data_IF_908296071462
#
_entry.id   IF_908296071462
#
_cell.length_a   1.000
_cell.length_b   1.000
_cell.length_c   1.000
_cell.angle_alpha   90.00
_cell.angle_beta   90.00
_cell.angle_gamma   90.00
#
_symmetry.space_group_name_H-M   'P 1'
#
loop_
_entity.id
_entity.type
_entity.pdbx_description
1 polymer ?
#
# COMPACT_ATOMS: atom_id res chain seq x y z
N UNK A 1 -7.15 4.86 4.55
CA UNK A 1 -6.02 5.39 4.50
C UNK A 1 -6.22 6.48 4.14
N UNK A 2 -6.88 6.57 2.78
CA UNK A 2 -6.87 8.17 1.83
C UNK A 2 -7.61 9.04 3.15
N UNK A 3 -8.74 9.11 3.37
CA UNK A 3 -9.40 10.07 4.38
C UNK A 3 -8.35 10.50 5.56
N UNK A 4 -7.81 9.49 6.32
CA UNK A 4 -6.60 9.54 7.53
C UNK A 4 -5.31 10.22 6.92
N UNK A 5 -4.85 10.23 5.15
CA UNK A 5 -4.09 11.07 5.00
C UNK A 5 -4.30 12.48 4.58
N UNK A 6 -5.67 12.68 4.38
CA UNK A 6 -6.26 14.43 3.57
C UNK A 6 -6.10 14.57 5.13
N UNK A 7 -6.89 14.56 6.30
CA UNK A 7 -7.25 15.23 7.71
C UNK A 7 -6.00 15.41 8.16
N UNK A 8 -4.83 14.73 8.34
CA UNK A 8 -3.74 14.58 8.97
C UNK A 8 -3.15 15.87 9.22
N UNK A 9 -2.72 16.82 9.85
CA UNK A 9 -1.92 17.83 10.22
C UNK A 9 0.05 17.79 10.96
N UNK A 10 0.69 18.44 10.94
CA UNK A 10 2.09 18.23 11.92
C UNK A 10 2.03 17.90 13.38
N UNK A 11 0.85 18.37 13.67
CA UNK A 11 0.66 17.28 15.29
C UNK A 11 -0.08 16.27 14.97
N UNK A 12 -0.43 15.47 14.30
CA UNK A 12 -0.84 13.74 13.82
C UNK A 12 0.21 12.92 14.14
N UNK A 13 0.21 11.90 14.78
CA UNK A 13 1.08 11.31 15.23
C UNK A 13 0.99 9.66 14.16
N UNK A 14 2.90 9.82 13.60
CA UNK A 14 2.56 8.17 12.70
C UNK A 14 2.09 7.11 13.01
N UNK A 15 1.51 6.10 12.47
CA UNK A 15 0.79 5.07 12.36
C UNK A 15 1.37 3.97 11.80
N UNK A 16 1.31 2.92 12.24
CA UNK A 16 1.27 1.87 11.75
C UNK A 16 0.11 0.39 11.60
N UNK A 17 -0.45 0.54 10.82
CA UNK A 17 -1.43 -0.62 10.71
C UNK A 17 -1.01 -1.91 10.48
N UNK A 18 -1.25 -2.92 11.43
CA UNK A 18 -1.58 -4.73 11.20
C UNK A 18 -2.54 -5.06 10.70
N UNK A 19 -2.60 -5.36 9.29
CA UNK A 19 -3.70 -6.27 8.89
C UNK A 19 -3.81 -7.08 8.07
N UNK A 20 -4.96 -7.48 7.61
CA UNK A 20 -5.06 -9.20 7.00
C UNK A 20 -6.15 -8.49 5.81
N UNK A 21 -5.77 -9.37 4.69
CA UNK A 21 -7.11 -9.26 3.53
C UNK A 21 -7.70 -10.22 3.51
N UNK A 22 -8.64 -10.33 2.98
CA UNK A 22 -9.30 -11.14 2.05
C UNK A 22 -8.74 -11.40 0.54
N UNK A 23 -8.54 -12.32 0.09
CA UNK A 23 -8.14 -12.98 -1.52
C UNK A 23 -8.60 -11.28 -2.28
N UNK A 24 -7.52 -10.51 -2.48
CA UNK A 24 -7.85 -9.98 -3.68
C UNK A 24 -6.30 -9.51 -4.46
N UNK A 25 -6.53 -9.28 -5.70
CA UNK A 25 -5.24 -8.67 -6.46
C UNK A 25 -5.28 -7.38 -6.60
N UNK A 26 -4.05 -6.92 -5.97
CA UNK A 26 -4.51 -5.22 -6.12
C UNK A 26 -2.90 -4.99 -7.37
N UNK A 27 -3.30 -4.14 -8.28
CA UNK A 27 -2.75 -3.05 -9.76
C UNK A 27 -2.23 -1.95 -9.26
N UNK A 28 -0.91 -1.66 -8.84
CA UNK A 28 0.00 -0.28 -8.58
C UNK A 28 0.07 -0.03 -9.91
N UNK A 29 0.24 1.61 -10.15
CA UNK A 29 0.46 2.65 -10.95
C UNK A 29 1.33 1.77 -12.08
N UNK A 30 2.20 1.36 -12.01
CA UNK A 30 3.22 0.60 -13.07
C UNK A 30 2.74 -0.63 -13.73
N UNK A 31 1.64 -0.98 -12.88
CA UNK A 31 0.70 -2.21 -13.64
C UNK A 31 0.26 -2.01 -15.05
N UNK A 32 0.29 -3.21 -16.27
CA UNK A 32 -0.71 -3.44 -17.29
C UNK A 32 -1.50 -3.69 -16.95
N UNK A 33 -3.05 -3.83 -17.20
CA UNK A 33 -4.13 -4.84 -17.28
C UNK A 33 -3.87 -5.79 -17.75
N UNK A 34 -3.26 -5.63 -18.56
CA UNK A 34 -1.86 -7.52 -19.29
C UNK A 34 -1.50 -8.66 -18.54
N UNK A 35 -1.35 -7.95 -17.43
CA UNK A 35 -0.18 -8.75 -16.60
C UNK A 35 -1.04 -9.22 -15.68
N UNK A 36 -2.45 -9.48 -15.56
CA UNK A 36 -3.64 -10.28 -15.20
C UNK A 36 -3.71 -10.92 -15.55
N UNK A 37 -3.41 -12.27 -15.79
CA UNK A 37 -3.36 -13.16 -16.54
C UNK A 37 -5.13 -14.13 -16.34
N UNK A 38 -4.92 -14.46 -15.21
CA UNK A 38 -6.54 -15.45 -14.66
C UNK A 38 -7.24 -14.98 -13.22
N UNK A 39 -7.34 -13.81 -12.89
CA UNK A 39 -7.54 -13.62 -11.39
C UNK A 39 -9.10 -15.00 -11.02
N UNK A 40 -9.55 -15.67 -11.77
CA UNK A 40 -11.08 -16.21 -11.28
C UNK A 40 -11.87 -15.47 -11.04
N UNK A 41 -12.28 -16.17 -9.61
CA UNK A 41 -13.19 -15.00 -9.02
C UNK A 41 -12.98 -14.46 -7.97
N UNK A 42 -11.40 -13.80 -7.85
CA UNK A 42 -10.27 -13.39 -6.78
C UNK A 42 -10.64 -11.54 -7.12
N UNK A 43 -11.01 -10.97 -6.80
CA UNK A 43 -11.47 -9.14 -6.93
C UNK A 43 -9.98 -8.62 -7.65
N UNK A 44 -9.86 -7.61 -8.57
CA UNK A 44 -8.41 -6.95 -8.75
C UNK A 44 -9.39 -5.46 -8.99
N UNK A 45 -8.66 -4.65 -7.59
CA UNK A 45 -8.20 -3.89 -6.94
C UNK A 45 -7.49 -2.43 -7.65
N UNK A 46 -7.63 -1.66 -8.60
CA UNK A 46 -6.35 -0.71 -8.91
C UNK A 46 -5.96 -0.02 -7.58
N UNK A 47 -5.23 0.15 -7.03
CA UNK A 47 -4.40 0.94 -6.45
C UNK A 47 -3.28 1.86 -6.76
N UNK A 48 -2.98 2.80 -6.01
CA UNK A 48 -2.49 4.30 -5.71
C UNK A 48 -0.77 3.86 -5.74
N UNK A 49 -0.47 2.76 -5.40
CA UNK A 49 0.84 2.28 -4.48
C UNK A 49 1.57 2.17 -6.37
N UNK A 50 3.01 1.89 -5.67
CA UNK A 50 4.10 1.80 -7.09
C UNK A 50 4.04 0.27 -7.52
N UNK A 51 4.80 0.17 -8.49
CA UNK A 51 5.15 -1.35 -8.66
C UNK A 51 3.75 -1.94 -9.82
N UNK A 52 4.31 -3.78 -10.45
CA UNK A 52 3.11 -4.05 -10.72
C UNK A 52 1.77 -4.87 -10.06
N UNK A 53 1.49 -6.05 -10.49
CA UNK A 53 0.29 -6.44 -9.69
C UNK A 53 0.82 -7.14 -8.57
N UNK A 54 -0.04 -7.47 -7.30
CA UNK A 54 0.66 -8.56 -6.37
C UNK A 54 -0.91 -9.04 -5.80
N UNK A 55 -0.49 -10.45 -5.01
CA UNK A 55 -2.08 -10.98 -4.46
C UNK A 55 -1.68 -10.70 -2.38
N UNK A 56 -2.91 -10.57 -2.20
CA UNK A 56 -3.60 -10.55 -1.14
C UNK A 56 -4.37 -11.36 -0.64
N UNK A 57 -4.14 -12.12 0.74
CA UNK A 57 -4.88 -12.94 1.09
C UNK A 57 -4.77 -13.82 2.80
N UNK A 58 -5.58 -14.63 3.30
CA UNK A 58 -5.17 -15.29 4.31
C UNK A 58 -4.21 -15.75 5.09
N UNK A 59 -3.74 -15.24 6.18
CA UNK A 59 -2.40 -15.84 6.60
C UNK A 59 -1.38 -15.18 6.04
N UNK A 60 -1.42 -13.67 5.56
CA UNK A 60 -0.59 -12.84 5.14
C UNK A 60 -0.34 -11.58 5.91
N UNK A 61 0.30 -11.49 6.65
CA UNK A 61 0.41 -10.03 7.28
C UNK A 61 0.68 -8.71 6.10
N UNK A 62 0.12 -8.21 6.73
CA UNK A 62 0.12 -6.44 5.61
C UNK A 62 0.76 -5.86 6.97
N UNK A 63 1.79 -4.93 6.40
CA UNK A 63 2.09 -3.56 7.21
C UNK A 63 1.69 -2.14 6.33
N UNK A 64 0.93 -1.53 6.68
CA UNK A 64 1.31 -0.61 6.32
C UNK A 64 1.58 0.48 7.42
N UNK A 65 2.94 1.45 6.60
CA UNK A 65 3.72 2.30 7.63
C UNK A 65 3.07 4.00 7.22
N UNK A 66 2.23 4.64 7.77
CA UNK A 66 2.20 5.65 7.89
C UNK A 66 2.32 6.96 8.20
N UNK A 67 3.58 7.45 7.46
CA UNK A 67 4.42 8.65 7.99
C UNK A 67 4.16 9.73 7.40
N UNK A 68 4.35 11.02 8.26
CA UNK A 68 5.05 12.44 7.50
C UNK A 68 6.05 12.63 7.46
N UNK A 69 6.67 11.78 5.89
CA UNK A 69 8.23 12.19 5.76
C UNK A 69 8.73 13.37 5.71
N UNK A 70 8.05 14.39 5.47
CA UNK A 70 8.70 15.75 5.70
C UNK A 70 9.52 16.17 7.13
N UNK A 71 8.51 15.94 7.81
CA UNK A 71 8.54 15.88 9.42
C UNK A 71 10.00 15.09 10.10
N UNK A 72 10.21 14.13 9.28
CA UNK A 72 11.13 12.91 9.86
C UNK A 72 12.27 13.48 8.42
N UNK A 73 12.28 14.41 7.73
CA UNK A 73 13.50 14.35 6.83
C UNK A 73 13.98 13.74 6.26
N UNK A 74 12.98 12.95 5.88
CA UNK A 74 13.19 11.20 5.01
C UNK A 74 13.09 11.37 3.46
N UNK A 75 13.92 10.92 2.68
CA UNK A 75 13.66 10.73 1.17
C UNK A 75 12.40 9.30 1.32
N UNK A 76 11.85 9.08 0.46
CA UNK A 76 10.88 7.99 -0.17
C UNK A 76 11.90 6.89 -0.37
N UNK A 77 12.77 6.80 -1.26
CA UNK A 77 14.16 5.84 -0.87
C UNK A 77 15.09 5.58 -0.11
N UNK A 78 15.19 6.55 0.60
CA UNK A 78 15.52 6.17 1.87
C UNK A 78 14.68 4.97 2.75
N UNK A 79 13.24 5.88 2.66
CA UNK A 79 12.50 4.34 3.56
C UNK A 79 12.28 3.52 3.30
N UNK A 80 12.42 2.84 2.03
CA UNK A 80 12.11 1.74 1.40
C UNK A 80 13.61 0.93 1.31
N UNK A 81 14.80 1.42 1.27
CA UNK A 81 16.51 0.92 1.76
C UNK A 81 16.45 0.73 2.97
N UNK A 82 15.55 1.12 4.17
CA UNK A 82 15.49 0.42 5.11
C UNK A 82 14.63 -0.64 5.88
N UNK A 83 13.86 -0.76 4.71
CA UNK A 83 12.70 -1.77 5.37
C UNK A 83 13.30 -3.33 4.71
#
# INVERSE_FOLDING_TARGET
MHEFTDTRDDSTLDEIWLVEHYPVFTQGQAGKAEHILMPGDIPVIQSDRGGQVTYHGPGQQVMYVLLNLKRRKLGVRELVDLA
#
